data_IF_392679325317
#
_entry.id   IF_392679325317
#
_cell.length_a   1.000
_cell.length_b   1.000
_cell.length_c   1.000
_cell.angle_alpha   90.00
_cell.angle_beta   90.00
_cell.angle_gamma   90.00
#
_symmetry.space_group_name_H-M   'P 1'
#
loop_
_entity.id
_entity.type
_entity.pdbx_description
1 polymer ?
#
# COMPACT_ATOMS: atom_id res chain seq x y z
N UNK A 1 10.73 -33.91 -19.98
CA UNK A 1 9.83 -33.41 -21.22
C UNK A 1 9.12 -32.53 -20.42
N UNK A 2 8.84 -31.32 -20.56
CA UNK A 2 7.72 -30.21 -20.14
C UNK A 2 6.93 -30.29 -20.79
N UNK A 3 5.38 -30.54 -20.09
CA UNK A 3 4.32 -30.03 -21.26
C UNK A 3 4.30 -28.20 -20.54
N UNK A 4 4.12 -27.70 -21.67
CA UNK A 4 3.85 -26.08 -21.82
C UNK A 4 2.45 -25.92 -21.82
N UNK A 5 1.75 -25.51 -20.92
CA UNK A 5 0.52 -25.16 -20.65
C UNK A 5 -0.29 -24.07 -21.57
N UNK A 6 -1.18 -24.05 -22.24
CA UNK A 6 -1.29 -22.48 -22.93
C UNK A 6 -2.20 -21.57 -22.17
N UNK A 7 -1.55 -20.35 -21.75
CA UNK A 7 -2.01 -19.63 -21.28
C UNK A 7 -3.50 -19.40 -22.36
N UNK A 8 -5.01 -19.22 -21.44
CA UNK A 8 -5.96 -18.70 -22.21
C UNK A 8 -5.98 -17.81 -22.13
N UNK A 9 -6.13 -16.60 -22.95
CA UNK A 9 -6.63 -15.33 -23.21
C UNK A 9 -8.05 -15.09 -24.11
N UNK A 10 -9.05 -14.62 -23.13
CA UNK A 10 -10.00 -14.27 -23.66
C UNK A 10 -9.93 -12.77 -24.10
N UNK A 11 -10.25 -13.28 -25.43
CA UNK A 11 -9.81 -11.23 -26.12
C UNK A 11 -11.58 -11.61 -26.58
N UNK A 12 -12.07 -10.39 -25.74
CA UNK A 12 -13.47 -10.11 -26.46
C UNK A 12 -13.53 -9.69 -28.09
N UNK A 13 -14.33 -9.52 -28.81
CA UNK A 13 -14.27 -9.06 -29.87
C UNK A 13 -15.14 -8.00 -30.22
N UNK A 14 -14.49 -6.90 -30.77
CA UNK A 14 -14.80 -5.52 -30.38
C UNK A 14 -16.37 -5.04 -31.00
N UNK A 15 -17.56 -5.15 -30.26
CA UNK A 15 -18.78 -4.77 -30.65
C UNK A 15 -19.47 -3.55 -31.76
N UNK A 16 -19.52 -4.06 -32.85
CA UNK A 16 -19.65 -2.84 -33.99
C UNK A 16 -20.94 -3.07 -34.57
N UNK A 17 -21.58 -1.72 -34.79
CA UNK A 17 -23.00 -0.93 -34.95
C UNK A 17 -22.77 -0.56 -36.03
N UNK A 18 -23.37 -0.61 -37.32
CA UNK A 18 -23.35 -0.37 -39.14
C UNK A 18 -24.44 0.48 -39.02
N UNK A 19 -24.81 1.83 -39.91
CA UNK A 19 -25.87 2.56 -39.71
C UNK A 19 -25.64 2.58 -41.53
N UNK A 20 -26.49 2.87 -42.37
CA UNK A 20 -26.53 2.72 -43.74
C UNK A 20 -28.29 3.31 -43.87
N UNK A 21 -28.02 3.62 -45.45
CA UNK A 21 -28.95 4.30 -46.47
C UNK A 21 -28.88 3.53 -47.48
N UNK A 22 -29.82 2.46 -47.98
CA UNK A 22 -29.63 1.26 -48.97
C UNK A 22 -28.03 0.81 -48.92
N UNK A 23 -27.46 0.47 -50.07
CA UNK A 23 -25.80 -0.15 -49.89
C UNK A 23 -24.82 0.74 -49.07
N UNK A 24 -24.87 1.81 -48.52
CA UNK A 24 -23.91 2.42 -48.05
C UNK A 24 -23.99 2.69 -47.24
N UNK A 25 -23.19 2.39 -46.26
CA UNK A 25 -22.74 2.52 -44.69
C UNK A 25 -22.16 3.78 -44.41
N UNK A 26 -22.35 4.20 -43.47
CA UNK A 26 -22.94 6.21 -43.38
C UNK A 26 -22.41 6.14 -41.86
N UNK A 27 -22.58 4.93 -41.21
CA UNK A 27 -22.01 5.34 -39.32
C UNK A 27 -21.95 3.73 -39.43
N UNK A 28 -20.26 3.93 -38.80
CA UNK A 28 -19.90 2.69 -38.08
C UNK A 28 -19.38 2.79 -36.66
N UNK A 29 -19.90 2.56 -35.73
CA UNK A 29 -19.59 2.32 -34.40
C UNK A 29 -18.83 1.13 -33.74
N UNK A 30 -17.48 1.54 -33.66
CA UNK A 30 -16.74 0.35 -32.95
C UNK A 30 -16.29 0.75 -31.33
N UNK A 31 -17.16 -0.52 -30.18
CA UNK A 31 -16.64 -0.17 -28.70
C UNK A 31 -15.59 -1.19 -28.57
N UNK A 32 -14.89 -0.99 -28.01
CA UNK A 32 -13.83 -1.94 -27.15
C UNK A 32 -13.24 -1.63 -25.84
N UNK A 33 -12.53 -2.72 -25.45
CA UNK A 33 -11.75 -1.96 -23.59
C UNK A 33 -11.30 -0.81 -24.09
N UNK A 34 -10.69 -0.35 -25.35
CA UNK A 34 -9.76 0.89 -25.18
C UNK A 34 -10.31 2.23 -25.38
N UNK A 35 -11.69 2.30 -25.67
CA UNK A 35 -12.54 3.31 -26.35
C UNK A 35 -13.58 3.17 -27.31
N UNK A 36 -14.14 4.16 -27.90
CA UNK A 36 -14.98 4.43 -29.11
C UNK A 36 -14.52 5.02 -30.25
N UNK A 37 -13.91 4.36 -30.92
CA UNK A 37 -14.17 4.47 -32.78
C UNK A 37 -15.34 4.69 -33.69
N UNK A 38 -15.84 6.28 -33.80
CA UNK A 38 -17.04 6.53 -34.62
C UNK A 38 -16.31 6.61 -36.19
N UNK A 39 -16.74 6.27 -37.06
CA UNK A 39 -16.80 6.47 -38.28
C UNK A 39 -18.03 7.01 -39.06
N UNK A 40 -17.84 8.24 -39.81
CA UNK A 40 -19.20 8.61 -40.12
C UNK A 40 -18.40 8.99 -41.98
N UNK A 41 -18.88 8.14 -43.00
CA UNK A 41 -17.94 8.20 -44.15
C UNK A 41 -16.60 8.24 -44.19
N UNK A 42 -15.95 9.23 -44.39
CA UNK A 42 -14.27 9.23 -44.46
C UNK A 42 -13.99 10.51 -43.60
N UNK A 43 -15.03 10.79 -42.68
CA UNK A 43 -14.62 11.54 -41.24
C UNK A 43 -14.71 10.47 -40.17
N UNK A 44 -14.01 10.72 -39.14
CA UNK A 44 -13.92 9.60 -37.77
C UNK A 44 -13.56 10.83 -36.49
N UNK A 45 -14.14 9.98 -35.70
CA UNK A 45 -13.65 10.23 -34.28
C UNK A 45 -13.43 9.08 -33.59
N UNK A 46 -12.15 9.26 -33.18
CA UNK A 46 -11.83 8.23 -32.42
C UNK A 46 -11.79 8.46 -30.69
N UNK A 47 -12.49 8.19 -29.62
CA UNK A 47 -12.24 8.56 -28.81
C UNK A 47 -11.93 7.30 -28.10
N UNK A 48 -10.39 7.57 -27.42
CA UNK A 48 -9.58 6.83 -26.66
C UNK A 48 -9.78 7.20 -24.85
N UNK A 49 -9.90 6.27 -24.60
CA UNK A 49 -10.60 6.54 -22.70
C UNK A 49 -9.14 6.40 -22.13
N UNK A 50 -8.25 5.10 -22.54
CA UNK A 50 -7.07 4.94 -22.25
C UNK A 50 -6.27 6.07 -22.22
N UNK A 51 -6.15 6.91 -23.27
CA UNK A 51 -5.01 8.00 -23.13
C UNK A 51 -6.06 9.10 -23.17
N UNK A 52 -7.33 9.51 -22.51
CA UNK A 52 -8.16 10.76 -22.26
C UNK A 52 -7.54 11.92 -23.85
N UNK A 53 -7.43 10.70 -25.01
CA UNK A 53 -7.42 11.57 -26.24
C UNK A 53 -8.40 11.46 -27.04
N UNK A 54 -8.80 12.58 -27.84
CA UNK A 54 -9.92 12.59 -29.21
C UNK A 54 -9.21 13.36 -30.18
N UNK A 55 -9.72 12.32 -30.96
CA UNK A 55 -8.73 12.42 -31.98
C UNK A 55 -10.22 12.59 -33.15
N UNK A 56 -10.44 13.63 -33.93
CA UNK A 56 -11.26 14.24 -34.55
C UNK A 56 -10.65 14.75 -36.31
N UNK A 57 -11.02 13.82 -37.29
CA UNK A 57 -10.47 13.71 -38.51
C UNK A 57 -11.72 14.75 -39.19
N UNK A 58 -11.91 15.89 -39.59
CA UNK A 58 -12.69 16.82 -40.45
C UNK A 58 -12.15 17.27 -41.95
N UNK A 59 -12.21 16.54 -42.98
CA UNK A 59 -11.79 17.41 -44.42
C UNK A 59 -10.16 16.64 -44.52
N UNK A 60 -9.74 18.05 -44.91
CA UNK A 60 -8.18 17.70 -44.85
C UNK A 60 -7.43 18.06 -43.74
N UNK A 61 -7.84 17.88 -42.60
CA UNK A 61 -7.14 18.74 -41.28
C UNK A 61 -7.86 17.24 -40.08
N UNK A 62 -6.81 17.05 -39.00
CA UNK A 62 -7.13 16.46 -38.03
C UNK A 62 -6.71 17.23 -36.52
N UNK A 63 -7.40 17.08 -35.81
CA UNK A 63 -7.26 17.44 -34.76
C UNK A 63 -7.01 16.38 -33.58
N UNK A 64 -5.93 16.19 -32.68
CA UNK A 64 -5.76 15.63 -31.45
C UNK A 64 -5.53 16.41 -30.22
N UNK A 65 -6.76 16.22 -29.52
CA UNK A 65 -7.05 16.91 -28.61
C UNK A 65 -6.59 15.69 -27.20
N UNK A 66 -5.42 15.93 -26.41
CA UNK A 66 -5.15 15.40 -25.19
C UNK A 66 -5.24 16.03 -23.86
N UNK A 67 -5.88 15.26 -22.79
CA UNK A 67 -5.67 15.83 -21.70
C UNK A 67 -4.53 15.12 -20.58
N UNK A 68 -3.87 15.79 -20.06
CA UNK A 68 -2.90 15.71 -18.68
C UNK A 68 -3.02 16.47 -17.85
N UNK A 69 -3.67 15.80 -17.15
CA UNK A 69 -3.92 16.24 -15.60
C UNK A 69 -4.62 17.64 -15.96
N UNK A 70 -4.22 19.07 -15.51
CA UNK A 70 -5.06 19.93 -15.53
C UNK A 70 -4.23 20.73 -17.41
N UNK A 71 -3.72 20.08 -17.81
CA UNK A 71 -3.19 20.61 -19.29
C UNK A 71 -3.97 19.88 -20.12
N UNK A 72 -4.66 20.75 -21.07
CA UNK A 72 -5.04 20.60 -22.85
C UNK A 72 -3.77 20.58 -23.85
N UNK A 73 -4.04 19.31 -24.43
CA UNK A 73 -2.47 20.10 -25.35
C UNK A 73 -3.44 19.61 -26.93
N UNK A 74 -3.48 20.74 -27.57
CA UNK A 74 -4.24 20.66 -28.98
C UNK A 74 -3.47 20.65 -30.15
N UNK A 75 -3.11 19.40 -30.86
CA UNK A 75 -2.50 19.12 -31.63
C UNK A 75 -3.04 19.31 -33.21
N UNK A 76 -2.92 20.01 -34.14
CA UNK A 76 -3.73 20.03 -35.41
C UNK A 76 -2.53 20.07 -36.45
N UNK A 77 -2.88 19.04 -37.13
CA UNK A 77 -2.03 17.75 -38.35
C UNK A 77 -2.58 18.17 -39.75
N UNK A 78 -2.45 17.94 -40.75
CA UNK A 78 -2.90 17.86 -42.29
C UNK A 78 -2.72 16.08 -42.13
N UNK A 79 -3.69 16.14 -43.32
CA UNK A 79 -4.46 14.96 -43.58
C UNK A 79 -3.69 13.77 -44.06
N UNK A 80 -2.66 14.49 -44.58
CA UNK A 80 -1.63 13.03 -45.59
C UNK A 80 -0.55 12.75 -44.40
N UNK A 81 -0.25 13.28 -43.31
CA UNK A 81 0.33 12.80 -42.22
C UNK A 81 -0.22 12.44 -40.78
N UNK A 82 -1.42 12.38 -40.98
CA UNK A 82 -2.31 11.48 -39.97
C UNK A 82 -1.96 10.27 -39.75
N UNK A 83 -2.06 9.77 -40.84
CA UNK A 83 -1.81 7.86 -41.01
C UNK A 83 -0.08 7.62 -40.80
N UNK A 84 0.93 8.63 -40.84
CA UNK A 84 2.15 8.77 -40.67
C UNK A 84 2.61 9.24 -39.29
N UNK A 85 1.54 9.96 -38.99
CA UNK A 85 1.32 10.22 -37.67
C UNK A 85 1.65 9.25 -36.51
N UNK A 86 2.60 8.50 -36.30
CA UNK A 86 2.99 6.99 -35.70
C UNK A 86 2.04 7.30 -34.22
N UNK A 87 0.75 7.01 -34.16
CA UNK A 87 -0.19 7.00 -33.04
C UNK A 87 0.72 6.05 -32.03
N UNK A 88 1.96 6.15 -31.05
CA UNK A 88 1.82 5.39 -30.29
C UNK A 88 0.45 5.33 -29.27
N UNK A 89 0.71 4.39 -29.07
CA UNK A 89 -0.55 4.11 -27.69
C UNK A 89 0.41 4.73 -26.31
N UNK A 90 0.19 5.98 -25.68
CA UNK A 90 0.81 6.29 -24.79
C UNK A 90 0.80 4.95 -23.35
N UNK A 91 1.75 4.98 -22.89
CA UNK A 91 1.58 3.84 -21.93
C UNK A 91 0.78 4.65 -20.30
N UNK A 92 0.02 3.57 -20.62
CA UNK A 92 -1.32 4.05 -19.00
C UNK A 92 -0.50 4.65 -17.92
N UNK A 93 -1.12 6.29 -17.25
CA UNK A 93 -0.28 6.51 -16.72
C UNK A 93 -1.07 6.17 -14.99
N UNK A 94 -0.40 5.05 -13.82
CA UNK A 94 -1.23 4.88 -12.96
C UNK A 94 0.01 5.36 -11.80
N UNK A 95 -0.36 5.31 -11.13
CA UNK A 95 0.63 6.14 -9.96
C UNK A 95 -0.49 6.26 -8.77
N UNK A 96 0.37 4.80 -7.49
CA UNK A 96 -0.09 4.54 -7.05
C UNK A 96 -0.16 5.35 -5.24
N UNK A 97 -0.33 5.17 -3.88
CA UNK A 97 0.31 5.68 -3.17
C UNK A 97 0.36 4.96 -2.16
N UNK A 98 1.59 4.61 -2.36
CA UNK A 98 2.39 4.08 -1.06
C UNK A 98 3.61 4.83 -0.31
N UNK A 99 4.15 5.38 -1.86
CA UNK A 99 5.28 6.14 -1.12
C UNK A 99 5.47 7.31 -0.15
N UNK A 100 6.10 8.00 0.81
CA UNK A 100 5.86 8.24 1.88
C UNK A 100 6.13 8.21 3.02
N UNK A 101 6.08 9.36 4.09
CA UNK A 101 5.69 9.21 5.37
C UNK A 101 4.32 8.83 6.02
N UNK A 102 4.54 7.84 6.84
CA UNK A 102 3.41 7.19 7.08
C UNK A 102 3.50 7.26 8.96
N UNK A 103 2.39 8.08 10.24
CA UNK A 103 2.60 7.90 11.19
C UNK A 103 1.71 6.90 12.15
N UNK A 104 1.77 5.63 13.01
CA UNK A 104 0.20 5.19 13.75
C UNK A 104 0.48 4.86 14.94
N UNK A 105 -0.73 4.27 15.80
CA UNK A 105 -0.47 3.85 16.62
C UNK A 105 -0.38 2.63 16.67
N UNK A 106 0.23 1.52 17.42
CA UNK A 106 0.54 0.30 17.30
C UNK A 106 -0.17 -0.49 18.79
N UNK A 107 -1.05 -1.32 18.72
CA UNK A 107 -1.47 -2.40 19.35
C UNK A 107 -1.06 -3.70 19.27
N UNK A 108 -1.24 -4.52 20.48
CA UNK A 108 -0.88 -5.81 20.07
C UNK A 108 -2.60 -6.57 20.50
N UNK A 109 -3.13 -7.90 19.96
CA UNK A 109 -4.55 -8.25 19.51
C UNK A 109 -4.01 -10.36 19.78
N UNK A 110 -4.77 -10.56 20.66
CA UNK A 110 -4.81 -12.10 20.53
C UNK A 110 -5.69 -12.93 19.08
N UNK A 111 -5.72 -14.00 18.96
CA UNK A 111 -6.33 -14.29 17.77
C UNK A 111 -7.64 -13.59 17.58
N UNK A 112 -8.48 -14.31 18.98
CA UNK A 112 -10.11 -13.69 19.37
C UNK A 112 -10.63 -12.41 18.88
N UNK A 113 -9.18 -11.29 18.17
CA UNK A 113 -9.65 -9.70 17.97
C UNK A 113 -10.02 -9.43 19.38
N UNK A 114 -9.25 -9.82 20.84
CA UNK A 114 -8.95 -9.09 21.87
C UNK A 114 -7.80 -8.24 22.09
N UNK A 115 -8.35 -7.21 22.57
CA UNK A 115 -6.51 -7.03 22.74
C UNK A 115 -5.84 -7.33 24.16
N UNK A 116 -4.59 -7.32 23.63
CA UNK A 116 -3.49 -8.22 24.45
C UNK A 116 -3.63 -7.37 26.07
N UNK A 117 -3.01 -8.03 27.22
CA UNK A 117 -3.41 -7.72 28.42
C UNK A 117 -4.41 -7.53 28.83
N UNK A 118 -5.85 -8.32 28.43
CA UNK A 118 -6.56 -8.28 29.44
C UNK A 118 -6.79 -8.85 30.28
N UNK A 119 -6.15 -10.30 30.09
CA UNK A 119 -6.21 -10.90 31.35
C UNK A 119 -5.15 -10.90 32.64
N UNK A 120 -5.34 -11.14 34.16
CA UNK A 120 -3.85 -10.77 35.13
C UNK A 120 -3.02 -11.78 34.60
N UNK A 121 -3.11 -12.78 34.17
CA UNK A 121 -1.36 -13.33 33.78
C UNK A 121 -0.51 -12.85 32.54
N UNK A 122 -1.50 -12.33 31.54
CA UNK A 122 -0.71 -11.73 30.35
C UNK A 122 -0.94 -9.95 30.85
N UNK A 123 -1.01 -9.27 31.96
CA UNK A 123 -1.27 -8.18 31.90
C UNK A 123 -0.13 -7.04 31.88
N UNK A 124 1.37 -7.93 31.74
CA UNK A 124 2.17 -7.07 31.43
C UNK A 124 2.34 -7.51 29.74
N UNK A 125 2.01 -7.36 28.82
CA UNK A 125 1.68 -7.27 27.26
C UNK A 125 0.73 -6.42 26.97
N UNK A 126 -0.07 -5.82 27.90
CA UNK A 126 -0.70 -4.85 27.99
C UNK A 126 -0.07 -3.49 27.21
N UNK A 127 -0.43 -2.65 26.52
CA UNK A 127 0.44 -1.45 25.51
C UNK A 127 -0.56 -0.15 26.14
N UNK A 128 0.49 0.75 26.18
CA UNK A 128 0.07 2.15 26.46
C UNK A 128 -0.14 2.88 25.11
N UNK A 129 -1.29 2.62 24.19
CA UNK A 129 -1.55 2.50 22.94
C UNK A 129 -1.27 4.32 22.78
N UNK A 130 -1.76 5.51 23.23
CA UNK A 130 -1.09 6.46 23.34
C UNK A 130 0.68 7.25 22.80
N UNK A 131 1.42 5.61 23.76
CA UNK A 131 2.74 6.21 23.20
C UNK A 131 3.39 4.82 22.86
N UNK A 132 2.47 3.90 22.21
CA UNK A 132 3.02 2.96 21.24
C UNK A 132 2.98 3.31 19.52
N UNK A 133 4.04 3.92 18.82
CA UNK A 133 4.15 4.50 17.75
C UNK A 133 4.30 3.44 16.73
N UNK A 134 3.91 3.56 15.20
CA UNK A 134 4.68 3.47 14.11
C UNK A 134 4.94 4.91 13.64
N UNK A 135 6.74 4.51 13.01
CA UNK A 135 6.73 5.24 12.11
C UNK A 135 7.38 4.65 10.58
N UNK A 136 6.46 4.69 9.77
CA UNK A 136 6.71 3.75 8.33
C UNK A 136 7.14 5.05 6.94
N UNK A 137 8.40 5.15 6.75
CA UNK A 137 9.37 5.77 5.49
C UNK A 137 9.41 4.85 4.23
N UNK A 138 8.43 5.15 3.54
CA UNK A 138 8.01 4.35 2.04
C UNK A 138 8.43 5.08 1.00
N UNK A 139 10.32 4.39 1.02
CA UNK A 139 10.85 5.46 -0.10
C UNK A 139 11.23 4.84 -1.71
N UNK A 140 10.54 3.36 -1.57
CA UNK A 140 10.57 3.51 -3.26
C UNK A 140 8.82 2.66 -3.28
N UNK A 141 8.83 3.16 -4.56
CA UNK A 141 7.25 2.43 -5.04
C UNK A 141 7.17 2.25 -7.01
N UNK A 142 6.81 1.38 -7.27
CA UNK A 142 6.54 0.83 -8.61
C UNK A 142 5.02 0.60 -8.67
N UNK A 143 4.40 0.95 -9.65
CA UNK A 143 2.83 1.58 -10.17
C UNK A 143 2.63 0.58 -11.24
N UNK A 144 2.20 -0.55 -11.52
CA UNK A 144 1.60 -1.11 -13.02
C UNK A 144 -0.10 -1.18 -13.29
N UNK A 145 -0.28 -0.28 -13.82
CA UNK A 145 -1.14 0.06 -14.28
C UNK A 145 -2.11 -1.31 -14.77
N UNK A 146 -3.70 -1.66 -14.31
CA UNK A 146 -4.24 -2.32 -15.29
C UNK A 146 -5.52 -1.24 -15.74
N UNK A 147 -5.30 -0.08 -15.11
CA UNK A 147 -6.46 0.88 -16.14
C UNK A 147 -5.44 2.37 -15.60
N UNK A 148 -6.11 3.33 -16.01
CA UNK A 148 -5.80 4.59 -15.32
C UNK A 148 -6.61 5.02 -14.15
N UNK A 149 -7.42 4.25 -13.44
CA UNK A 149 -8.00 4.19 -12.18
C UNK A 149 -7.86 2.98 -11.62
N UNK A 150 -7.08 1.91 -11.85
CA UNK A 150 -6.62 0.95 -11.18
C UNK A 150 -5.05 0.22 -11.53
N UNK A 151 -4.76 -0.58 -10.53
CA UNK A 151 -3.43 -1.35 -10.38
C UNK A 151 -2.59 -1.88 -9.42
N UNK A 152 -1.60 -2.35 -9.75
CA UNK A 152 -0.68 -3.07 -8.70
C UNK A 152 0.32 -2.26 -8.23
N UNK A 153 0.71 -2.12 -6.87
CA UNK A 153 1.41 -1.05 -6.11
C UNK A 153 2.48 -1.99 -5.71
N UNK A 154 4.04 -2.17 -5.73
CA UNK A 154 5.08 -2.92 -5.14
C UNK A 154 5.85 -1.74 -4.26
N UNK A 155 6.75 -1.91 -4.12
CA UNK A 155 7.55 -0.93 -3.38
C UNK A 155 8.75 -1.34 -2.49
N UNK A 156 9.35 -0.37 -1.79
CA UNK A 156 9.94 -1.08 -0.47
C UNK A 156 10.00 0.18 0.59
N UNK A 157 10.05 0.11 2.11
CA UNK A 157 10.10 0.95 3.12
C UNK A 157 10.86 0.74 4.08
N UNK A 158 10.92 1.24 4.96
CA UNK A 158 11.24 1.22 6.94
C UNK A 158 10.30 1.62 7.54
N UNK A 159 9.93 0.30 8.28
CA UNK A 159 9.24 0.32 9.30
C UNK A 159 9.89 0.62 10.75
N UNK A 160 9.23 1.72 11.51
CA UNK A 160 9.90 1.63 12.97
C UNK A 160 9.16 1.32 13.77
N UNK A 161 8.84 0.40 14.60
CA UNK A 161 7.80 0.21 15.79
C UNK A 161 8.24 0.44 17.02
N UNK A 162 7.34 1.12 18.12
CA UNK A 162 7.95 1.59 19.62
C UNK A 162 6.48 0.67 20.16
N UNK A 163 6.69 -0.23 21.29
CA UNK A 163 6.03 -0.77 21.74
C UNK A 163 6.35 -0.18 23.48
N UNK A 164 4.96 0.29 23.92
CA UNK A 164 5.29 0.81 25.58
C UNK A 164 4.57 0.34 26.30
N UNK A 165 4.87 -0.94 27.31
CA UNK A 165 3.94 -1.62 28.00
C UNK A 165 3.60 -0.41 29.08
N UNK A 166 2.33 -0.73 29.03
CA UNK A 166 1.90 0.28 30.25
C UNK A 166 2.25 0.00 32.05
N UNK A 167 2.34 -1.04 31.89
CA UNK A 167 2.41 -1.29 33.26
C UNK A 167 4.28 -1.40 33.94
N UNK A 168 4.17 -1.41 35.08
CA UNK A 168 6.20 -1.96 35.65
C UNK A 168 6.34 -2.76 35.35
N UNK A 169 6.64 -3.20 34.54
CA UNK A 169 6.90 -4.64 34.12
C UNK A 169 8.23 -4.59 32.28
N UNK A 170 8.48 -5.16 32.33
CA UNK A 170 9.61 -5.55 30.52
C UNK A 170 9.41 -6.74 30.23
N UNK A 171 9.94 -6.80 29.54
CA UNK A 171 9.97 -8.52 28.50
C UNK A 171 11.94 -8.75 28.64
N UNK A 172 12.12 -10.00 28.68
CA UNK A 172 13.56 -10.61 28.91
C UNK A 172 13.03 -11.87 28.16
N UNK A 173 14.40 -12.40 27.98
CA UNK A 173 14.28 -13.74 27.41
C UNK A 173 14.70 -14.33 28.34
N UNK A 174 14.06 -15.60 29.13
CA UNK A 174 14.16 -16.29 30.14
C UNK A 174 15.86 -17.42 29.47
N UNK A 175 17.20 -17.02 31.07
CA UNK A 175 18.28 -17.70 30.30
C UNK A 175 18.20 -19.27 30.53
N UNK A 176 17.39 -19.91 30.77
CA UNK A 176 17.50 -21.49 31.15
C UNK A 176 16.43 -21.72 29.74
N UNK A 177 14.96 -21.62 29.94
CA UNK A 177 14.26 -21.70 28.77
C UNK A 177 14.40 -21.12 27.30
N UNK A 178 14.73 -19.72 27.08
CA UNK A 178 15.01 -19.05 25.97
C UNK A 178 13.70 -18.79 25.71
N UNK A 179 12.74 -18.64 26.74
CA UNK A 179 10.95 -17.78 25.88
C UNK A 179 10.96 -16.06 26.92
N UNK A 180 10.36 -15.63 26.26
CA UNK A 180 10.02 -14.23 26.25
C UNK A 180 9.00 -14.46 27.61
N UNK A 181 9.76 -14.35 28.28
CA UNK A 181 9.19 -13.65 29.99
C UNK A 181 8.99 -12.02 30.67
N UNK A 182 7.89 -11.83 31.90
CA UNK A 182 7.91 -10.42 31.85
C UNK A 182 9.59 -10.64 32.82
N UNK A 183 10.07 -9.58 32.88
CA UNK A 183 11.13 -8.86 33.80
C UNK A 183 10.35 -7.75 34.75
N UNK A 184 10.23 -7.87 36.20
CA UNK A 184 9.48 -7.18 37.09
C UNK A 184 10.96 -6.32 37.72
N UNK A 185 10.14 -5.40 37.97
CA UNK A 185 11.39 -4.78 38.83
C UNK A 185 11.93 -5.50 40.35
N UNK A 186 13.04 -5.30 40.30
CA UNK A 186 13.45 -5.61 42.19
C UNK A 186 12.39 -4.26 43.43
N UNK A 187 12.28 -5.41 44.41
CA UNK A 187 11.34 -4.53 45.47
C UNK A 187 11.94 -3.21 46.04
N UNK A 188 11.67 -1.90 45.85
CA UNK A 188 11.91 -0.48 45.60
C UNK A 188 11.94 -0.02 44.65
N UNK A 189 12.05 -1.08 43.39
CA UNK A 189 12.70 0.21 42.16
C UNK A 189 11.10 -0.22 40.91
N UNK A 190 10.85 1.08 40.49
CA UNK A 190 10.00 1.44 39.57
C UNK A 190 10.56 1.64 38.14
N UNK A 191 9.47 1.10 37.13
CA UNK A 191 10.62 1.53 35.92
C UNK A 191 9.57 2.15 35.09
N UNK A 192 9.96 3.69 35.32
CA UNK A 192 9.50 4.79 34.68
C UNK A 192 9.39 4.74 33.10
N UNK A 193 10.23 3.27 32.43
CA UNK A 193 10.10 3.76 31.14
C UNK A 193 10.53 2.29 30.47
N UNK A 194 9.65 1.25 30.21
CA UNK A 194 9.81 -0.12 29.62
C UNK A 194 9.29 0.30 27.82
N UNK A 195 10.46 0.06 26.98
CA UNK A 195 9.72 -0.18 25.68
C UNK A 195 10.68 -1.18 24.68
N UNK A 196 9.73 -1.83 24.03
CA UNK A 196 10.90 -2.96 23.06
C UNK A 196 10.63 -1.95 21.34
N UNK A 197 11.80 -1.73 21.02
CA UNK A 197 11.90 -0.81 19.78
C UNK A 197 12.23 -1.84 18.31
N UNK A 198 11.53 -1.84 17.52
CA UNK A 198 12.06 -2.31 16.38
C UNK A 198 11.95 -2.10 14.58
N UNK A 199 13.00 -2.40 13.73
CA UNK A 199 12.84 -2.08 12.79
C UNK A 199 12.40 -3.18 11.50
N UNK A 200 11.78 -3.21 10.95
CA UNK A 200 11.48 -4.07 9.93
C UNK A 200 12.04 -2.95 8.61
N UNK A 201 12.49 -4.05 7.48
CA UNK A 201 12.37 -3.65 6.35
C UNK A 201 10.87 -4.17 5.35
N UNK A 202 10.32 -3.62 4.38
CA UNK A 202 8.59 -3.55 4.24
C UNK A 202 8.81 -3.57 2.89
N UNK A 203 8.04 -4.51 1.79
CA UNK A 203 7.70 -4.73 1.01
C UNK A 203 6.44 -4.98 0.69
N UNK A 204 5.42 -4.19 0.22
CA UNK A 204 3.83 -4.30 -0.08
C UNK A 204 3.45 -4.81 -1.39
N UNK A 205 2.84 -5.40 -1.62
CA UNK A 205 1.80 -5.63 -2.61
C UNK A 205 0.28 -5.59 -2.70
N UNK A 206 0.07 -4.29 -3.04
CA UNK A 206 -1.11 -3.99 -3.02
C UNK A 206 -2.35 -3.61 -4.07
N UNK A 207 -3.05 -3.81 -4.60
CA UNK A 207 -4.50 -3.27 -5.39
C UNK A 207 -4.59 -2.48 -5.11
N UNK A 208 -4.89 -1.37 -5.86
CA UNK A 208 -5.25 -0.33 -5.75
C UNK A 208 -6.46 0.34 -6.65
N UNK A 209 -7.50 1.32 -6.40
CA UNK A 209 -8.63 1.93 -6.47
C UNK A 209 -8.76 3.03 -6.56
N UNK A 210 -8.91 3.94 -7.71
CA UNK A 210 -8.46 5.23 -7.77
C UNK A 210 -9.50 5.81 -8.31
N UNK A 211 -10.47 7.30 -7.34
CA UNK A 211 -11.75 7.87 -8.14
C UNK A 211 -11.31 9.39 -7.98
N UNK A 212 -12.53 9.60 -8.60
CA UNK A 212 -12.66 11.44 -8.82
C UNK A 212 -11.59 11.96 -9.80
N UNK A 213 -12.02 13.21 -10.18
CA UNK A 213 -11.06 13.81 -11.06
C UNK A 213 -9.41 14.41 -10.23
N UNK A 214 -8.38 14.23 -10.92
CA UNK A 214 -7.05 14.27 -10.46
C UNK A 214 -7.05 12.65 -9.73
N UNK A 215 -7.78 12.23 -9.76
CA UNK A 215 -7.34 10.50 -8.58
C UNK A 215 -7.08 10.63 -7.17
N UNK A 216 -8.14 11.79 -6.66
CA UNK A 216 -8.26 12.57 -4.90
C UNK A 216 -8.78 11.52 -4.59
N UNK A 217 -9.52 10.56 -4.69
CA UNK A 217 -10.19 9.86 -3.47
C UNK A 217 -9.02 8.15 -4.04
N UNK A 218 -8.87 7.28 -3.07
CA UNK A 218 -8.07 6.05 -3.51
C UNK A 218 -8.67 4.95 -2.59
N UNK A 219 -8.77 3.88 -2.47
CA UNK A 219 -8.40 2.39 -1.62
C UNK A 219 -7.46 1.61 -2.27
N UNK A 220 -6.63 1.31 -1.33
CA UNK A 220 -5.66 0.08 -1.67
C UNK A 220 -5.77 -0.68 -0.27
N UNK A 221 -5.92 -2.05 -0.67
CA UNK A 221 -5.47 -3.34 -0.18
C UNK A 221 -4.93 -4.16 -0.82
N UNK A 222 -4.44 -5.14 0.55
CA UNK A 222 -3.35 -5.88 -0.10
C UNK A 222 -2.43 -6.69 1.08
N UNK A 223 -1.32 -7.07 1.08
CA UNK A 223 -0.50 -7.60 2.06
C UNK A 223 1.18 -6.99 1.70
N UNK A 224 1.80 -6.44 3.30
CA UNK A 224 2.76 -6.14 3.23
C UNK A 224 3.75 -7.30 3.80
N UNK A 225 5.05 -7.48 3.17
CA UNK A 225 5.91 -8.51 3.79
C UNK A 225 6.69 -7.52 4.93
N UNK A 226 7.40 -8.40 5.54
CA UNK A 226 8.05 -7.36 6.89
C UNK A 226 9.38 -8.54 6.67
N UNK A 227 10.97 -7.94 6.79
CA UNK A 227 11.93 -8.37 6.81
C UNK A 227 12.52 -7.80 8.02
N UNK A 228 12.69 -8.53 9.25
CA UNK A 228 13.26 -8.02 10.79
C UNK A 228 14.92 -7.33 10.05
N UNK A 229 15.05 -5.92 10.19
CA UNK A 229 16.60 -5.29 10.34
C UNK A 229 16.96 -5.19 11.64
N UNK A 230 16.26 -4.83 12.20
CA UNK A 230 16.65 -4.49 13.83
C UNK A 230 15.61 -4.74 15.37
N UNK A 231 16.17 -5.26 15.95
CA UNK A 231 15.28 -4.93 17.48
C UNK A 231 16.15 -4.38 18.64
N UNK A 232 15.60 -3.90 19.76
CA UNK A 232 16.60 -3.63 20.83
C UNK A 232 15.77 -2.96 22.25
N UNK A 233 15.82 -3.30 22.97
CA UNK A 233 14.50 -2.66 24.28
C UNK A 233 15.34 -1.73 25.01
N UNK A 234 14.60 -1.01 25.46
CA UNK A 234 15.55 0.26 26.13
C UNK A 234 14.44 0.17 27.68
N UNK A 235 14.89 0.23 28.74
CA UNK A 235 14.41 0.06 30.03
C UNK A 235 14.86 1.81 30.81
N UNK A 236 14.18 2.59 31.68
CA UNK A 236 14.76 3.12 32.42
C UNK A 236 14.32 3.09 33.56
N UNK A 237 14.87 2.85 34.74
CA UNK A 237 14.24 2.79 36.26
C UNK A 237 15.22 3.51 36.71
N UNK A 238 14.66 3.68 38.24
CA UNK A 238 14.93 4.84 39.71
C UNK A 238 15.53 3.59 40.43
N UNK A 239 16.58 3.56 40.70
CA UNK A 239 17.28 3.36 41.92
C UNK A 239 18.28 4.05 42.98
N UNK A 240 17.64 4.25 44.23
CA UNK A 240 18.50 5.59 45.16
C UNK A 240 18.45 6.54 44.31
N UNK A 241 17.14 7.30 43.79
CA UNK A 241 17.11 8.32 43.36
C UNK A 241 17.63 8.73 42.32
N UNK A 242 19.07 7.81 42.01
CA UNK A 242 19.46 7.94 40.20
C UNK A 242 19.01 7.50 39.31
N UNK A 243 18.73 8.40 38.12
CA UNK A 243 18.04 7.60 36.95
C UNK A 243 19.04 6.96 35.80
N UNK A 244 18.74 5.36 36.37
CA UNK A 244 19.49 4.12 34.94
C UNK A 244 19.17 3.94 33.73
N UNK A 245 19.77 3.87 32.98
CA UNK A 245 19.51 3.61 31.68
C UNK A 245 19.87 2.51 31.22
N UNK A 246 18.62 1.00 30.92
CA UNK A 246 19.65 0.15 30.33
C UNK A 246 19.23 0.12 29.30
N UNK A 247 20.05 -0.07 27.69
CA UNK A 247 19.51 -0.50 26.53
C UNK A 247 20.25 -1.80 26.09
N UNK A 248 19.22 -2.83 26.43
CA UNK A 248 19.83 -4.10 25.86
C UNK A 248 19.59 -4.31 23.97
N UNK A 249 20.32 -4.58 23.39
CA UNK A 249 20.40 -4.86 22.04
C UNK A 249 20.18 -6.62 21.76
N UNK A 250 18.92 -7.24 21.92
CA UNK A 250 19.08 -8.61 21.06
C UNK A 250 17.90 -8.67 20.49
N UNK A 251 17.48 -10.09 20.31
CA UNK A 251 16.94 -10.53 19.02
C UNK A 251 15.29 -10.51 19.53
N UNK A 252 15.38 -10.78 21.15
CA UNK A 252 14.42 -10.99 21.97
C UNK A 252 13.27 -12.15 21.65
N UNK A 253 13.43 -12.91 20.64
CA UNK A 253 13.14 -13.99 19.77
C UNK A 253 12.05 -13.06 18.72
N UNK A 254 12.26 -12.20 18.04
CA UNK A 254 10.98 -11.81 17.38
C UNK A 254 11.11 -12.43 16.20
N UNK A 255 9.85 -12.29 15.42
CA UNK A 255 10.00 -13.09 13.72
C UNK A 255 10.14 -12.46 12.98
N UNK A 256 11.50 -13.16 12.64
CA UNK A 256 12.52 -12.51 11.48
C UNK A 256 11.57 -12.11 10.23
N UNK A 257 10.96 -12.89 9.87
CA UNK A 257 9.52 -12.49 8.43
C UNK A 257 8.16 -12.51 8.89
N UNK A 258 7.47 -11.20 8.71
CA UNK A 258 6.14 -11.21 9.09
C UNK A 258 5.55 -10.70 7.74
N UNK A 259 4.07 -10.81 8.04
CA UNK A 259 3.44 -10.15 6.80
C UNK A 259 1.87 -10.04 7.35
N UNK A 260 1.55 -8.63 6.86
CA UNK A 260 0.62 -8.22 7.14
C UNK A 260 -0.66 -8.00 6.39
N UNK A 261 -1.79 -7.77 6.25
CA UNK A 261 -2.65 -7.50 5.49
C UNK A 261 -3.29 -5.64 5.86
N UNK A 262 -3.18 -4.83 4.74
CA UNK A 262 -3.33 -3.85 5.14
C UNK A 262 -4.23 -3.31 4.28
N UNK A 263 -5.31 -2.56 4.94
CA UNK A 263 -6.27 -1.84 4.41
C UNK A 263 -6.05 -0.39 4.27
N UNK A 264 -5.72 0.45 2.86
CA UNK A 264 -5.55 2.04 3.22
C UNK A 264 -6.89 2.85 2.35
N UNK A 265 -7.25 3.91 2.29
CA UNK A 265 -7.94 4.91 2.12
C UNK A 265 -7.66 6.20 2.57
N UNK A 266 -7.94 6.99 0.84
CA UNK A 266 -7.34 8.31 1.71
C UNK A 266 -8.49 9.24 0.32
N UNK A 267 -8.47 10.21 0.57
CA UNK A 267 -9.45 11.45 0.17
C UNK A 267 -8.63 13.03 0.41
N UNK A 268 -8.46 13.22 -0.79
CA UNK A 268 -7.30 14.48 -0.75
C UNK A 268 -6.39 14.70 0.41
N UNK A 269 -5.97 15.43 1.34
CA UNK A 269 -4.68 15.36 2.28
C UNK A 269 -5.47 14.51 3.64
N UNK A 270 -5.97 13.62 3.67
CA UNK A 270 -6.56 12.85 4.57
C UNK A 270 -6.47 11.44 3.91
N UNK A 271 -5.27 10.76 4.53
CA UNK A 271 -5.16 9.28 3.96
C UNK A 271 -4.71 8.39 5.16
N UNK A 272 -5.57 7.23 5.64
CA UNK A 272 -5.32 6.63 6.44
C UNK A 272 -4.96 5.16 6.28
N UNK A 273 -4.55 4.58 6.94
CA UNK A 273 -4.33 3.19 6.49
C UNK A 273 -4.46 2.26 8.39
N UNK A 274 -4.43 1.02 7.59
CA UNK A 274 -4.68 -0.07 9.03
C UNK A 274 -4.31 -1.14 8.50
N UNK A 275 -3.72 -1.82 9.45
CA UNK A 275 -2.42 -3.35 9.20
C UNK A 275 -3.01 -3.98 10.47
N UNK A 276 -2.89 -5.29 9.78
CA UNK A 276 -3.43 -6.75 10.52
C UNK A 276 -2.04 -7.60 10.46
N UNK A 277 -1.18 -8.07 11.89
CA UNK A 277 -0.65 -8.66 11.25
C UNK A 277 -1.20 -10.48 11.14
N UNK A 278 -0.25 -10.97 10.23
CA UNK A 278 -1.07 -12.53 10.19
C UNK A 278 0.03 -13.31 11.06
N UNK A 279 0.80 -12.83 11.52
CA UNK A 279 1.60 -13.68 12.31
C UNK A 279 2.36 -13.19 13.85
N UNK A 280 2.31 -13.62 14.36
CA UNK A 280 2.87 -13.13 16.10
C UNK A 280 4.03 -12.48 15.50
N UNK A 281 4.22 -11.54 16.50
CA UNK A 281 5.12 -10.95 17.07
C UNK A 281 6.09 -11.73 17.50
N UNK A 282 6.16 -12.50 18.32
CA UNK A 282 7.53 -13.21 18.39
C UNK A 282 7.55 -14.75 17.73
N UNK A 283 8.60 -15.41 17.89
CA UNK A 283 8.67 -16.83 17.03
C UNK A 283 7.56 -17.45 18.05
N UNK A 284 7.01 -18.63 17.25
CA UNK A 284 6.48 -20.08 17.48
C UNK A 284 6.93 -20.53 19.06
N UNK A 285 6.25 -20.67 19.77
CA UNK A 285 6.95 -21.51 21.09
C UNK A 285 7.79 -20.56 21.75
N UNK A 286 8.26 -19.57 21.46
CA UNK A 286 9.80 -18.45 22.53
C UNK A 286 8.35 -16.88 22.65
N UNK A 287 7.50 -17.06 22.72
CA UNK A 287 6.62 -16.15 22.81
C UNK A 287 5.29 -16.36 23.11
N UNK A 288 4.23 -15.35 23.66
CA UNK A 288 3.22 -15.37 23.47
C UNK A 288 2.29 -15.37 22.09
N UNK A 289 1.03 -15.88 21.91
CA UNK A 289 0.94 -15.44 20.69
C UNK A 289 -0.09 -14.42 20.54
N UNK A 290 0.54 -13.18 20.20
CA UNK A 290 0.14 -12.10 19.89
C UNK A 290 0.35 -11.42 18.59
N UNK A 291 -0.52 -10.90 17.82
CA UNK A 291 -0.22 -9.83 16.31
C UNK A 291 -0.74 -8.51 16.73
N UNK A 292 0.67 -8.25 16.01
CA UNK A 292 0.72 -6.59 16.09
C UNK A 292 -0.36 -6.12 15.31
N UNK A 293 -1.32 -5.10 15.48
CA UNK A 293 -2.50 -4.45 14.76
C UNK A 293 -1.94 -2.73 14.92
N UNK A 294 -1.92 -1.95 13.85
CA UNK A 294 -1.91 -0.56 13.45
C UNK A 294 -2.66 0.06 13.10
N UNK A 295 -3.21 1.58 13.37
CA UNK A 295 -3.66 2.11 12.49
C UNK A 295 -3.41 3.46 12.70
N UNK A 296 -3.13 3.93 11.45
CA UNK A 296 -2.43 5.33 11.06
C UNK A 296 -2.94 6.17 9.94
N UNK A 297 -1.79 7.49 9.89
CA UNK A 297 -2.38 8.56 8.83
C UNK A 297 -0.90 8.81 8.11
N UNK A 298 -0.68 8.79 6.63
CA UNK A 298 0.19 8.90 5.93
C UNK A 298 -0.01 10.45 6.01
N UNK A 299 1.07 10.86 6.54
CA UNK A 299 1.52 12.35 6.78
C UNK A 299 1.95 13.44 5.13
N UNK A 300 2.60 12.25 4.37
CA UNK A 300 3.53 13.28 3.44
C UNK A 300 3.58 11.59 2.12
N UNK A 301 3.19 12.26 1.15
CA UNK A 301 3.89 11.51 -0.10
C UNK A 301 4.51 11.76 -0.97
N UNK A 302 5.34 11.36 -1.30
CA UNK A 302 6.35 11.17 -2.30
C UNK A 302 6.15 11.40 -3.78
N UNK A 303 5.22 11.87 -4.20
CA UNK A 303 4.28 11.90 -5.45
C UNK A 303 4.62 12.94 -6.29
#
# INVERSE_FOLDING_TARGET
>A
MLAIMPHLSAQEEPDTTKVGIGKKNIVTVTEDDDGTEVIVKDEFVIVDDRDDTVKIKLGNKAISITEDGNKTHIEIIEREDFHKHGWRKRPMKFKGHWSGLAFGLNNLAYRNGNLAGTSEETRWLDLNTGKSWEWNLNFIQYSLPFSKKNGLVTGMGIKCNNYHFDNNNNIMKDPVTGVIVPRYPPPGVSYSKSKLHTAYLTVPLLLEFQWGRDQKGFIATGVIGDLKLWSSTKLKYYENGSKQREKVRNDFNLSPLRYHVTLRAGYKFIKLYANLSMVTLFKTNLGPGVYPVTVGLTLINFR
#
